data_IF_583950720293
#
_entry.id   IF_583950720293
#
_cell.length_a   1.000
_cell.length_b   1.000
_cell.length_c   1.000
_cell.angle_alpha   90.00
_cell.angle_beta   90.00
_cell.angle_gamma   90.00
#
_symmetry.space_group_name_H-M   'P 1'
#
loop_
_entity.id
_entity.type
_entity.pdbx_description
1 polymer ?
#
# COMPACT_ATOMS: atom_id res chain seq x y z
N UNK A 1 19.37 -2.79 -13.91
CA UNK A 1 19.57 -2.40 -12.33
C UNK A 1 18.51 -0.71 -12.52
N UNK A 2 17.25 -0.67 -11.49
CA UNK A 2 16.61 0.78 -11.99
C UNK A 2 17.42 1.31 -10.84
N UNK A 3 17.57 3.07 -11.03
CA UNK A 3 17.64 3.50 -10.48
C UNK A 3 16.47 4.15 -9.30
N UNK A 4 16.86 4.65 -8.14
CA UNK A 4 15.92 4.92 -7.16
C UNK A 4 14.46 5.56 -7.53
N UNK A 5 14.85 6.76 -8.56
CA UNK A 5 14.03 7.69 -9.72
C UNK A 5 13.13 6.40 -10.17
N UNK A 6 13.88 5.95 -10.68
CA UNK A 6 13.01 4.66 -12.20
C UNK A 6 11.98 4.09 -10.92
N UNK A 7 11.91 3.40 -10.10
CA UNK A 7 11.64 2.64 -8.70
C UNK A 7 9.97 3.52 -8.39
N UNK A 8 10.47 4.93 -7.71
CA UNK A 8 9.74 5.73 -7.49
C UNK A 8 8.45 6.00 -8.85
N UNK A 9 9.09 6.10 -10.25
CA UNK A 9 8.21 6.38 -11.13
C UNK A 9 7.40 4.75 -11.32
N UNK A 10 8.12 4.19 -11.82
CA UNK A 10 7.27 2.59 -11.65
C UNK A 10 5.98 2.44 -10.37
N UNK A 11 6.37 2.82 -9.18
CA UNK A 11 5.54 2.31 -8.44
C UNK A 11 4.29 3.54 -8.49
N UNK A 12 4.13 4.90 -8.88
CA UNK A 12 3.42 5.48 -9.00
C UNK A 12 2.33 5.31 -10.55
N UNK A 13 2.82 4.25 -11.26
CA UNK A 13 2.44 4.00 -12.43
C UNK A 13 1.56 2.68 -12.12
N UNK A 14 2.17 1.78 -11.53
CA UNK A 14 1.07 0.85 -10.63
C UNK A 14 -0.37 1.51 -9.80
N UNK A 15 0.24 2.40 -9.28
CA UNK A 15 -1.02 2.92 -8.64
C UNK A 15 -1.97 3.05 -9.09
N UNK A 16 -1.73 3.91 -10.35
CA UNK A 16 -2.24 3.96 -11.71
C UNK A 16 -3.37 3.09 -12.11
N UNK A 17 -2.22 2.51 -12.61
CA UNK A 17 -2.84 1.03 -13.03
C UNK A 17 -3.97 0.30 -12.25
N UNK A 18 -3.62 0.13 -11.10
CA UNK A 18 -4.35 -0.51 -9.66
C UNK A 18 -5.12 0.21 -9.44
N UNK A 19 -5.73 1.47 -9.75
CA UNK A 19 -6.62 2.17 -9.50
C UNK A 19 -7.77 2.27 -10.44
N UNK A 20 -7.41 2.02 -11.41
CA UNK A 20 -8.02 2.01 -12.46
C UNK A 20 -9.16 1.22 -12.75
N UNK A 21 -7.95 -0.23 -12.62
CA UNK A 21 -9.01 -1.70 -11.89
C UNK A 21 -10.11 -2.09 -10.25
N UNK A 22 -9.52 -1.16 -9.90
CA UNK A 22 -9.80 -1.88 -8.12
C UNK A 22 -10.09 -0.52 -7.40
N UNK A 23 -10.59 0.46 -7.89
CA UNK A 23 -11.32 1.53 -6.91
C UNK A 23 -12.45 1.48 -7.32
N UNK A 24 -13.37 2.12 -6.49
CA UNK A 24 -14.56 2.28 -6.64
C UNK A 24 -14.84 3.69 -6.90
N UNK A 25 -16.36 4.09 -8.04
CA UNK A 25 -16.55 5.46 -8.03
C UNK A 25 -16.42 6.49 -7.07
N UNK A 26 -16.85 5.64 -5.89
CA UNK A 26 -16.96 6.70 -4.68
C UNK A 26 -15.26 7.20 -4.12
N UNK A 27 -14.50 6.61 -4.93
CA UNK A 27 -13.40 6.76 -4.17
C UNK A 27 -12.68 5.63 -3.02
N UNK A 28 -13.33 4.95 -2.73
CA UNK A 28 -13.00 4.24 -2.00
C UNK A 28 -12.08 2.93 -2.82
N UNK A 29 -10.76 2.69 -1.70
CA UNK A 29 -9.89 1.92 -2.02
C UNK A 29 -9.84 0.48 -1.30
N UNK A 30 -9.43 -0.47 -1.80
CA UNK A 30 -9.28 -1.94 -1.38
C UNK A 30 -8.57 -2.19 0.30
N UNK A 31 -7.91 -1.33 1.08
CA UNK A 31 -7.18 -1.44 1.86
C UNK A 31 -8.50 -0.90 3.27
N UNK A 32 -8.90 0.27 2.96
CA UNK A 32 -10.31 0.06 3.80
C UNK A 32 -11.28 -0.97 4.19
N UNK A 33 -11.70 -1.66 3.26
CA UNK A 33 -12.68 -2.67 3.26
C UNK A 33 -11.75 -4.51 3.88
N UNK A 34 -10.41 -3.56 3.65
CA UNK A 34 -9.46 -4.79 4.38
C UNK A 34 -9.71 -4.76 5.70
N UNK A 35 -9.29 -3.44 6.24
CA UNK A 35 -8.74 -3.17 7.61
C UNK A 35 -10.20 -3.61 8.25
N UNK A 36 -11.37 -3.41 7.65
CA UNK A 36 -12.85 -3.25 8.38
C UNK A 36 -12.94 -4.75 8.03
N UNK A 37 -13.01 -5.59 7.78
CA UNK A 37 -13.41 -6.73 7.30
C UNK A 37 -12.42 -7.37 8.64
N UNK A 38 -11.74 -7.08 8.20
CA UNK A 38 -10.15 -8.02 9.64
C UNK A 38 -10.73 -7.26 10.95
N UNK A 39 -11.14 -6.10 11.08
CA UNK A 39 -11.39 -5.81 12.70
C UNK A 39 -12.40 -6.56 13.14
N UNK A 40 -13.20 -6.64 12.03
CA UNK A 40 -14.85 -7.43 12.59
C UNK A 40 -14.75 -8.59 12.61
N UNK A 41 -13.87 -9.19 11.76
CA UNK A 41 -13.41 -10.94 12.29
C UNK A 41 -12.51 -11.12 13.70
N UNK A 42 -11.74 -10.34 13.67
CA UNK A 42 -10.36 -10.59 14.95
C UNK A 42 -11.06 -9.63 15.82
N UNK A 43 -12.18 -8.81 16.46
CA UNK A 43 -12.01 -7.98 17.12
C UNK A 43 -10.74 -6.90 17.36
N UNK A 44 -10.23 -5.78 16.24
CA UNK A 44 -9.36 -4.87 15.98
C UNK A 44 -9.72 -4.04 15.90
N UNK A 45 -9.12 -3.05 16.26
CA UNK A 45 -9.42 -1.62 15.51
C UNK A 45 -7.69 -0.72 14.70
N UNK A 46 -7.41 -2.02 13.93
CA UNK A 46 -6.56 -0.98 12.82
C UNK A 46 -7.13 0.16 11.86
N UNK A 47 -6.49 1.35 11.72
CA UNK A 47 -6.65 2.25 11.02
C UNK A 47 -6.57 1.37 9.21
N UNK A 48 -6.90 2.21 8.52
CA UNK A 48 -6.49 1.98 6.62
C UNK A 48 -4.75 2.22 6.29
N UNK A 49 -4.21 3.16 7.61
CA UNK A 49 -2.75 3.59 7.60
C UNK A 49 -2.12 2.48 7.83
N UNK A 50 -2.63 2.05 8.91
CA UNK A 50 -1.84 0.54 9.52
C UNK A 50 -1.72 -0.28 8.61
N UNK A 51 -3.09 -0.60 7.84
CA UNK A 51 -2.83 -1.30 6.63
C UNK A 51 -1.71 -1.49 5.77
N UNK A 52 -1.73 0.12 4.92
CA UNK A 52 -0.65 0.20 4.26
C UNK A 52 1.02 -0.31 4.63
N UNK A 53 0.87 0.40 6.15
CA UNK A 53 2.11 0.09 6.50
C UNK A 53 2.77 -1.23 7.09
N UNK A 54 1.59 -2.27 7.26
CA UNK A 54 1.78 -3.79 7.51
C UNK A 54 2.12 -4.49 5.93
N UNK A 55 1.56 -4.04 4.93
CA UNK A 55 1.70 -4.58 3.60
C UNK A 55 3.20 -3.51 2.92
N UNK A 56 4.15 -2.59 3.46
CA UNK A 56 5.43 -2.25 3.34
C UNK A 56 6.31 -3.07 4.33
N UNK A 57 5.53 -3.37 5.82
CA UNK A 57 6.43 -4.14 6.48
C UNK A 57 6.54 -5.72 5.84
N UNK A 58 5.81 -5.92 5.27
CA UNK A 58 5.76 -7.73 4.43
C UNK A 58 7.04 -7.65 3.11
N UNK A 59 6.61 -6.32 2.22
CA UNK A 59 7.63 -5.80 1.28
C UNK A 59 9.23 -6.12 1.99
N UNK A 60 9.38 -5.32 3.10
CA UNK A 60 10.88 -4.89 3.64
C UNK A 60 11.39 -6.49 4.06
N UNK A 61 10.19 -7.36 5.06
CA UNK A 61 10.49 -8.64 5.19
C UNK A 61 10.50 -9.65 4.33
N UNK A 62 10.16 -9.67 2.27
CA UNK A 62 10.27 -10.27 2.10
C UNK A 62 11.71 -10.01 1.39
N UNK A 63 12.10 -8.64 1.66
CA UNK A 63 13.44 -8.35 0.63
C UNK A 63 14.65 -8.71 1.62
N UNK A 64 14.85 -9.46 2.65
CA UNK A 64 15.59 -10.49 3.54
C UNK A 64 15.79 -11.55 3.50
N UNK A 65 14.60 -12.55 2.69
CA UNK A 65 14.25 -13.45 2.46
C UNK A 65 15.71 -13.94 1.37
N UNK A 66 15.91 -13.55 0.90
CA UNK A 66 16.81 -13.98 -0.49
C UNK A 66 17.54 -13.50 -1.22
N UNK A 67 16.98 -13.82 -2.64
CA UNK A 67 17.90 -12.55 -3.65
C UNK A 67 17.11 -11.40 -4.08
N UNK A 68 17.84 -10.47 -4.40
CA UNK A 68 16.97 -9.77 -4.43
C UNK A 68 16.10 -9.25 -5.61
N UNK A 69 14.74 -9.06 -5.38
CA UNK A 69 13.72 -8.82 -6.28
C UNK A 69 13.28 -7.40 -6.34
N UNK A 70 13.18 -6.58 -7.65
CA UNK A 70 12.84 -5.36 -7.77
C UNK A 70 11.46 -4.75 -6.77
N UNK A 71 10.83 -5.64 -7.25
CA UNK A 71 9.10 -5.80 -6.58
C UNK A 71 9.40 -5.29 -5.05
N UNK A 72 9.88 -6.44 -4.80
CA UNK A 72 9.97 -6.09 -2.93
C UNK A 72 10.33 -4.27 -2.65
N UNK A 73 11.10 -3.53 -3.39
CA UNK A 73 11.23 -2.04 -3.16
C UNK A 73 10.10 -1.26 -3.74
N UNK A 74 9.82 -1.80 -5.16
CA UNK A 74 8.94 -1.32 -6.08
C UNK A 74 6.99 -0.99 -5.11
N UNK A 75 6.84 -2.35 -5.17
CA UNK A 75 5.73 -2.09 -4.08
C UNK A 75 5.63 -1.64 -2.82
N UNK A 76 7.01 -1.76 -1.83
CA UNK A 76 7.08 -0.77 -0.60
C UNK A 76 6.88 0.62 -0.78
N UNK A 77 8.01 1.18 -1.84
CA UNK A 77 7.25 2.54 -2.30
C UNK A 77 5.92 2.66 -2.68
N UNK A 78 5.21 1.91 -3.23
CA UNK A 78 3.60 2.46 -3.82
C UNK A 78 2.65 2.02 -2.51
N UNK A 79 2.98 0.94 -1.39
CA UNK A 79 2.42 1.03 -0.29
C UNK A 79 2.45 2.23 0.72
N UNK A 80 4.12 2.40 0.82
CA UNK A 80 4.41 3.71 1.60
C UNK A 80 3.34 5.24 0.91
N UNK A 81 2.97 5.27 0.08
CA UNK A 81 2.88 6.55 -0.71
C UNK A 81 1.28 6.23 -0.36
N UNK A 82 0.91 5.27 -0.31
CA UNK A 82 -1.00 4.94 -0.26
C UNK A 82 -1.07 4.88 1.10
N UNK A 83 -0.19 4.62 1.93
CA UNK A 83 -0.11 5.23 3.48
C UNK A 83 -0.18 6.36 4.08
N UNK A 84 0.56 7.66 3.25
CA UNK A 84 0.63 8.80 3.19
C UNK A 84 -0.71 9.86 2.52
N UNK A 85 -1.31 8.65 1.37
CA UNK A 85 -2.57 9.33 0.92
C UNK A 85 -3.66 8.99 1.76
N UNK A 86 -3.81 8.06 2.42
CA UNK A 86 -4.15 7.67 3.53
C UNK A 86 -4.38 8.48 4.77
N UNK A 87 -3.18 8.54 5.04
CA UNK A 87 -3.11 9.30 6.41
C UNK A 87 -3.69 10.94 6.33
N UNK A 88 -3.17 11.55 5.09
CA UNK A 88 -3.95 12.81 4.68
C UNK A 88 -5.42 12.93 4.72
N UNK A 89 -6.37 11.91 4.03
CA UNK A 89 -7.87 11.64 4.43
C UNK A 89 -7.98 11.52 6.06
N UNK A 90 -7.36 11.13 6.48
CA UNK A 90 -7.94 11.09 8.08
C UNK A 90 -7.88 11.92 8.73
N UNK A 91 -6.65 12.69 8.20
CA UNK A 91 -6.53 13.83 9.21
C UNK A 91 -7.47 14.90 8.65
N UNK A 92 -8.07 15.01 7.39
CA UNK A 92 -8.60 15.99 6.61
C UNK A 92 -10.51 15.82 7.26
N UNK A 93 -11.14 14.77 8.26
CA UNK A 93 -11.98 13.82 8.01
C UNK A 93 -12.74 14.40 9.79
#
# INVERSE_FOLDING_TARGET
MNTAAQILTAAAEDICQRAALRDQPAGERSMGRTVAAFNALHGTNLTEVQGWQFMALLKHARSTGGKHHPDDYQDGAAYTALAGEAAAHEAAA
#
